data_IF_990062796230
#
_entry.id   IF_990062796230
#
_cell.length_a   1.000
_cell.length_b   1.000
_cell.length_c   1.000
_cell.angle_alpha   90.00
_cell.angle_beta   90.00
_cell.angle_gamma   90.00
#
_symmetry.space_group_name_H-M   'P 1'
#
loop_
_entity.id
_entity.type
_entity.pdbx_description
1 polymer ?
#
# COMPACT_ATOMS: atom_id res chain seq x y z
N UNK A 1 -12.24 -15.56 -3.54
CA UNK A 1 -11.95 -14.69 -4.33
C UNK A 1 -12.91 -13.40 -3.17
N UNK A 2 -12.96 -12.11 -3.27
CA UNK A 2 -13.16 -10.84 -1.99
C UNK A 2 -13.87 -10.25 -3.50
N UNK A 3 -15.09 -9.86 -2.97
CA UNK A 3 -16.23 -8.52 -4.02
C UNK A 3 -16.36 -7.23 -3.42
N UNK A 4 -15.60 -6.46 -4.21
CA UNK A 4 -15.67 -5.18 -3.70
C UNK A 4 -16.97 -3.88 -3.66
N UNK A 5 -17.13 -3.61 -2.63
CA UNK A 5 -18.28 -2.64 -2.25
C UNK A 5 -17.92 -0.99 -3.11
N UNK A 6 -16.44 -0.92 -2.67
CA UNK A 6 -16.14 0.92 -2.55
C UNK A 6 -14.64 0.88 -1.84
N UNK A 7 -13.95 1.88 -3.08
CA UNK A 7 -13.08 2.09 -3.46
C UNK A 7 -12.53 3.60 -3.25
N UNK A 8 -11.29 4.19 -2.48
CA UNK A 8 -10.69 5.19 -2.19
C UNK A 8 -8.87 5.21 -2.16
N UNK A 9 -8.57 6.01 -3.06
CA UNK A 9 -7.36 6.10 -3.86
C UNK A 9 -6.45 7.06 -3.16
N UNK A 10 -5.94 7.11 -2.30
CA UNK A 10 -4.96 8.63 -1.30
C UNK A 10 -3.54 8.59 -2.28
N UNK A 11 -3.04 9.71 -2.54
CA UNK A 11 -1.61 9.67 -3.70
C UNK A 11 -0.94 10.94 -3.37
N UNK A 12 0.21 10.71 -2.87
CA UNK A 12 1.17 11.80 -2.36
C UNK A 12 2.38 11.85 -3.34
N UNK A 13 2.77 12.39 -4.49
CA UNK A 13 3.11 12.21 -5.71
C UNK A 13 4.34 13.49 -5.02
N UNK A 14 5.46 13.18 -5.66
CA UNK A 14 6.61 13.83 -5.51
C UNK A 14 7.61 13.87 -6.69
N UNK A 15 7.49 15.41 -7.39
CA UNK A 15 8.69 15.97 -8.19
C UNK A 15 9.80 15.78 -8.11
N UNK A 16 10.39 15.91 -9.26
CA UNK A 16 12.24 15.93 -8.97
C UNK A 16 12.49 16.74 -8.39
N UNK A 17 12.09 17.73 -8.12
CA UNK A 17 12.56 18.93 -7.22
C UNK A 17 12.23 18.78 -5.90
N UNK A 18 11.13 18.06 -5.36
CA UNK A 18 11.03 17.76 -3.76
C UNK A 18 12.09 16.42 -4.09
N UNK A 19 12.51 15.00 -4.60
CA UNK A 19 13.52 14.85 -4.37
C UNK A 19 14.66 15.30 -4.41
N UNK A 20 15.33 16.40 -4.87
CA UNK A 20 15.88 17.42 -5.25
C UNK A 20 16.30 17.80 -3.39
N UNK A 21 15.29 18.42 -2.89
CA UNK A 21 14.70 18.80 -1.77
C UNK A 21 14.78 17.89 -0.25
N UNK A 22 15.42 16.55 -0.85
CA UNK A 22 15.56 15.53 0.29
C UNK A 22 13.73 15.22 0.87
N UNK A 23 12.98 15.34 0.02
CA UNK A 23 11.63 14.93 0.34
C UNK A 23 11.90 13.19 -0.51
N UNK A 24 10.86 12.70 0.25
CA UNK A 24 10.99 11.58 0.01
C UNK A 24 9.68 10.67 -1.12
N UNK A 25 10.55 9.56 -2.11
CA UNK A 25 9.60 9.63 -2.80
C UNK A 25 8.18 9.04 -2.73
N UNK A 26 7.53 9.62 -3.64
CA UNK A 26 5.37 9.52 -3.55
C UNK A 26 5.43 8.00 -3.37
N UNK A 27 4.34 7.64 -2.27
CA UNK A 27 3.30 6.58 -2.46
C UNK A 27 2.14 6.57 -2.80
N UNK A 28 1.33 5.91 -2.66
CA UNK A 28 -0.01 5.95 -3.08
C UNK A 28 -0.44 4.35 -2.32
N UNK A 29 -1.82 5.12 -1.43
CA UNK A 29 -2.67 3.94 -0.71
C UNK A 29 -3.84 3.57 -1.36
N UNK A 30 -4.67 2.80 -1.36
CA UNK A 30 -5.59 2.33 -1.58
C UNK A 30 -6.40 1.80 -0.49
N UNK A 31 -7.45 2.11 -0.44
CA UNK A 31 -8.01 1.28 0.37
C UNK A 31 -9.66 0.62 -0.48
N UNK A 32 -10.05 -0.56 0.19
CA UNK A 32 -10.81 -1.23 -0.59
C UNK A 32 -11.96 -1.87 0.79
N UNK A 33 -13.17 -2.05 0.56
CA UNK A 33 -14.19 -2.31 1.55
C UNK A 33 -15.01 -3.96 0.73
N UNK A 34 -14.49 -5.11 1.03
CA UNK A 34 -15.04 -6.16 0.62
C UNK A 34 -15.37 -7.15 2.02
N UNK A 35 -15.61 -7.99 1.36
CA UNK A 35 -16.20 -9.30 2.23
C UNK A 35 -15.99 -10.88 1.86
N UNK A 36 -15.89 -11.79 2.46
CA UNK A 36 -15.37 -13.10 1.58
C UNK A 36 -16.55 -13.77 0.89
N UNK A 37 -16.09 -14.02 -0.61
CA UNK A 37 -17.64 -14.41 -1.04
C UNK A 37 -18.39 -15.42 -0.88
N UNK A 38 -17.69 -16.69 0.31
CA UNK A 38 -18.29 -17.62 0.96
C UNK A 38 -18.74 -17.35 2.33
N UNK A 39 -18.31 -16.24 2.67
CA UNK A 39 -18.85 -15.97 4.13
C UNK A 39 -20.59 -15.57 4.11
N UNK A 40 -21.58 -16.27 5.03
CA UNK A 40 -22.82 -15.96 4.90
C UNK A 40 -23.65 -15.23 5.39
N UNK A 41 -22.25 -14.17 6.56
CA UNK A 41 -22.60 -13.77 7.39
C UNK A 41 -22.05 -12.14 6.66
N UNK A 42 -21.85 -12.17 5.34
CA UNK A 42 -21.05 -11.54 4.61
C UNK A 42 -20.00 -10.04 5.24
N UNK A 43 -19.63 -10.28 6.23
CA UNK A 43 -18.37 -9.72 7.03
C UNK A 43 -18.03 -8.95 6.26
N UNK A 44 -17.52 -7.00 6.53
CA UNK A 44 -17.08 -6.44 6.02
C UNK A 44 -15.58 -6.73 6.40
N UNK A 45 -14.55 -6.30 6.03
CA UNK A 45 -13.15 -6.07 5.88
C UNK A 45 -13.21 -5.11 5.25
N UNK A 46 -11.52 -4.24 5.96
CA UNK A 46 -11.15 -3.37 5.14
C UNK A 46 -9.90 -3.75 4.58
N UNK A 47 -9.38 -3.34 3.69
CA UNK A 47 -7.84 -3.61 2.81
C UNK A 47 -7.58 -2.40 2.36
N UNK A 48 -6.37 -2.22 3.19
CA UNK A 48 -5.50 -1.13 2.39
C UNK A 48 -4.28 -2.31 1.71
N UNK A 49 -3.77 -1.46 0.21
CA UNK A 49 -2.99 -1.79 -0.23
C UNK A 49 -1.70 -0.27 -0.44
N UNK A 50 -0.91 -0.22 -0.22
CA UNK A 50 0.86 0.50 -0.06
C UNK A 50 1.48 0.02 -1.17
N UNK A 51 1.70 1.60 -2.04
CA UNK A 51 2.76 1.10 -3.03
C UNK A 51 4.08 2.24 -3.58
N UNK A 52 4.40 1.94 -3.68
CA UNK A 52 5.58 3.07 -4.06
C UNK A 52 4.87 3.82 -5.68
N UNK A 53 4.50 5.13 -5.95
CA UNK A 53 4.63 5.69 -6.90
C UNK A 53 5.92 6.56 -8.20
N UNK A 54 5.77 6.53 -9.07
CA UNK A 54 6.75 7.40 -9.95
C UNK A 54 6.99 9.07 -9.49
N UNK A 55 8.03 9.25 -9.65
CA UNK A 55 8.37 10.38 -9.52
C UNK A 55 7.61 11.39 -10.88
N UNK A 56 6.69 12.23 -10.58
CA UNK A 56 6.04 13.08 -11.63
C UNK A 56 6.67 13.52 -12.81
N UNK A 57 6.07 12.82 -13.67
CA UNK A 57 6.62 12.89 -14.79
C UNK A 57 7.63 12.26 -15.98
N UNK A 58 7.51 11.21 -14.67
CA UNK A 58 8.23 9.73 -15.03
C UNK A 58 7.76 8.30 -15.03
N UNK A 59 6.03 8.38 -15.31
CA UNK A 59 5.52 7.88 -15.36
C UNK A 59 5.01 6.73 -16.76
N UNK A 60 5.58 7.24 -17.78
CA UNK A 60 5.72 7.12 -18.97
C UNK A 60 7.51 6.65 -19.61
N UNK A 61 8.07 6.78 -18.98
CA UNK A 61 9.75 6.32 -18.75
C UNK A 61 9.98 4.96 -18.83
N UNK A 62 11.42 4.18 -19.25
CA UNK A 62 11.48 3.07 -19.16
C UNK A 62 11.70 2.26 -18.13
N UNK A 63 11.35 1.21 -17.83
CA UNK A 63 10.69 0.47 -16.16
C UNK A 63 12.19 0.67 -15.91
N UNK A 64 13.66 0.54 -16.12
CA UNK A 64 15.00 1.07 -15.72
C UNK A 64 14.80 1.97 -15.03
N UNK A 65 14.33 3.40 -15.69
CA UNK A 65 14.32 4.42 -14.75
C UNK A 65 13.34 4.49 -13.63
N UNK A 66 12.35 4.38 -13.95
CA UNK A 66 11.28 3.96 -12.80
C UNK A 66 11.74 3.39 -11.51
N UNK A 67 12.89 1.81 -12.28
CA UNK A 67 12.82 1.51 -11.30
C UNK A 67 14.29 1.76 -10.23
N UNK A 68 14.84 2.68 -10.83
CA UNK A 68 16.09 3.37 -10.25
C UNK A 68 15.67 4.59 -9.57
N UNK A 69 14.03 4.33 -9.08
CA UNK A 69 13.39 5.35 -8.19
C UNK A 69 13.32 4.29 -6.55
N UNK A 70 13.44 3.47 -7.06
CA UNK A 70 13.03 2.42 -5.94
C UNK A 70 13.65 2.90 -4.74
N UNK A 71 12.77 2.87 -3.40
CA UNK A 71 13.50 3.39 -2.37
C UNK A 71 13.52 1.98 -1.45
N UNK A 72 14.34 2.31 -0.25
CA UNK A 72 14.07 0.63 0.65
C UNK A 72 12.50 0.87 1.41
N UNK A 73 12.07 -0.27 2.09
CA UNK A 73 11.13 -0.59 2.60
C UNK A 73 10.98 0.48 3.47
N UNK A 74 9.46 1.38 3.54
CA UNK A 74 9.26 1.91 4.29
C UNK A 74 8.43 1.44 5.40
N UNK A 75 8.38 2.18 6.50
CA UNK A 75 7.52 1.52 7.69
C UNK A 75 6.15 1.81 7.51
N UNK A 76 5.30 1.33 7.25
CA UNK A 76 3.97 1.68 7.23
C UNK A 76 3.33 1.82 8.69
N UNK A 77 2.98 2.61 9.13
CA UNK A 77 2.63 3.52 10.39
C UNK A 77 1.35 2.10 10.98
N UNK A 78 0.87 2.52 9.63
CA UNK A 78 -0.79 1.03 10.17
C UNK A 78 -0.88 0.14 10.15
N UNK A 79 0.34 -0.40 9.67
CA UNK A 79 0.98 -2.00 10.53
C UNK A 79 1.50 -1.99 11.10
N UNK A 80 2.38 -1.34 12.01
CA UNK A 80 2.73 -1.92 13.27
C UNK A 80 2.33 -1.09 14.26
N UNK A 81 0.95 0.02 14.24
CA UNK A 81 0.18 0.19 14.59
C UNK A 81 -0.85 -1.17 15.07
N UNK A 82 -1.53 -2.16 13.79
CA UNK A 82 -2.24 -3.03 13.96
C UNK A 82 -1.70 -4.21 14.78
N UNK A 83 0.08 -4.25 14.13
CA UNK A 83 0.39 -5.34 15.42
C UNK A 83 0.30 -5.20 16.66
N UNK A 84 0.91 -3.99 17.05
CA UNK A 84 1.13 -3.65 18.44
C UNK A 84 -0.73 -3.56 19.25
N UNK A 85 -1.25 -3.33 18.40
CA UNK A 85 -3.07 -3.66 19.08
C UNK A 85 -3.41 -4.93 19.52
N UNK A 86 -2.88 -5.58 18.12
CA UNK A 86 -3.41 -7.53 18.20
C UNK A 86 -2.43 -7.54 19.75
N UNK A 87 -1.48 -7.50 19.75
CA UNK A 87 -0.71 -7.84 20.80
C UNK A 87 -1.02 -7.42 22.44
N UNK A 88 -1.76 -6.55 22.05
CA UNK A 88 -2.65 -6.04 23.50
C UNK A 88 -4.42 -6.28 23.80
N UNK A 89 -4.68 -7.13 22.54
CA UNK A 89 -5.59 -7.79 23.01
C UNK A 89 -7.19 -6.80 23.20
N UNK A 90 -7.28 -5.58 22.43
CA UNK A 90 -8.11 -4.56 22.59
C UNK A 90 -8.94 -5.52 21.56
N UNK A 91 -10.22 -5.18 22.22
CA UNK A 91 -11.32 -5.88 21.69
C UNK A 91 -12.06 -4.63 20.97
N UNK A 92 -11.93 -3.30 20.70
CA UNK A 92 -12.64 -2.03 20.29
C UNK A 92 -12.13 -2.05 18.92
N UNK A 93 -10.53 -2.63 18.40
CA UNK A 93 -10.01 -2.34 17.29
C UNK A 93 -10.36 -3.46 15.78
N UNK A 94 -10.30 -2.77 14.91
CA UNK A 94 -10.69 -3.82 14.34
C UNK A 94 -9.83 -4.91 13.78
N UNK A 95 -9.78 -6.19 13.66
CA UNK A 95 -9.61 -7.09 13.61
C UNK A 95 -8.13 -7.03 12.16
N UNK A 96 -6.98 -7.33 12.51
CA UNK A 96 -6.32 -7.53 11.57
C UNK A 96 -6.34 -9.13 11.15
N UNK A 97 -7.03 -9.10 9.88
CA UNK A 97 -7.25 -10.25 9.64
C UNK A 97 -5.57 -11.14 8.80
N UNK A 98 -5.38 -9.98 8.36
CA UNK A 98 -3.76 -10.25 7.91
C UNK A 98 -3.06 -9.44 6.96
N UNK A 99 -1.79 -9.76 6.59
CA UNK A 99 -0.86 -8.05 5.83
C UNK A 99 -0.04 -9.32 4.94
N UNK A 100 0.80 -8.84 4.16
CA UNK A 100 1.65 -9.16 3.59
C UNK A 100 2.61 -7.96 2.62
N UNK A 101 3.73 -7.77 3.18
CA UNK A 101 4.66 -7.30 2.69
C UNK A 101 5.47 -7.59 1.69
N UNK A 102 5.83 -7.64 0.47
CA UNK A 102 6.31 -7.56 -0.56
C UNK A 102 6.92 -6.90 -1.41
N UNK A 103 7.38 -7.21 -2.42
CA UNK A 103 8.06 -6.37 -3.81
C UNK A 103 7.32 -6.09 -5.10
N UNK A 104 7.12 -4.87 -5.41
CA UNK A 104 6.22 -4.94 -6.84
C UNK A 104 7.14 -5.24 -7.67
N UNK A 105 6.29 -6.44 -8.89
CA UNK A 105 7.10 -7.14 -9.62
C UNK A 105 7.70 -6.09 -10.97
N UNK A 106 8.33 -6.70 -11.98
CA UNK A 106 9.21 -6.08 -12.79
C UNK A 106 8.73 -5.29 -13.48
N UNK A 107 7.38 -5.71 -14.13
CA UNK A 107 6.62 -4.82 -15.12
C UNK A 107 5.40 -3.48 -14.20
N UNK A 108 5.78 -3.64 -12.92
CA UNK A 108 5.31 -2.52 -12.16
C UNK A 108 5.51 -1.19 -12.43
N UNK A 109 4.37 -0.49 -11.43
CA UNK A 109 5.13 1.22 -11.51
C UNK A 109 5.81 1.68 -11.61
N UNK A 110 6.81 1.20 -10.10
CA UNK A 110 8.26 1.46 -9.75
C UNK A 110 8.37 -0.30 -9.70
N UNK A 111 9.02 -0.65 -10.29
CA UNK A 111 9.63 -2.05 -10.14
C UNK A 111 10.89 -2.41 -9.00
N UNK A 112 10.55 -3.50 -8.26
CA UNK A 112 11.43 -3.60 -7.13
C UNK A 112 11.34 -3.19 -5.69
N UNK A 113 10.38 -2.22 -5.70
CA UNK A 113 9.87 -1.46 -4.44
C UNK A 113 9.53 -2.22 -3.32
N UNK A 114 8.53 -2.14 -2.38
CA UNK A 114 7.73 -2.31 -1.15
C UNK A 114 6.30 -2.34 -1.78
N UNK A 115 5.33 -3.49 -1.77
CA UNK A 115 4.50 -3.93 -1.68
C UNK A 115 3.55 -3.94 -0.67
N UNK A 116 2.92 -3.14 0.10
CA UNK A 116 2.13 -3.86 1.33
C UNK A 116 0.76 -3.55 0.97
N UNK A 117 0.44 -5.12 1.37
CA UNK A 117 -1.51 -5.40 1.64
C UNK A 117 -1.46 -5.48 3.14
N UNK A 118 -2.37 -4.96 4.01
CA UNK A 118 -3.24 -5.17 5.31
C UNK A 118 -4.69 -5.35 5.30
N UNK A 119 -4.74 -6.49 5.79
CA UNK A 119 -6.41 -6.60 6.12
C UNK A 119 -6.88 -6.69 7.49
#
# INVERSE_FOLDING_TARGET
>A
MYSGASSFLVGLASTKQDIDYSYKPGFAAAKFLYYLKDDPAKELAFMRIYRQIPTSGTEWLASSVRAAQAVPHINIKELTAFKSLLEQVCPVIPQLLGYQEDLQGNDSIVPGVFATSIV
#
